data_IF_041390602495
#
_entry.id   IF_041390602495
#
_cell.length_a   1.000
_cell.length_b   1.000
_cell.length_c   1.000
_cell.angle_alpha   90.00
_cell.angle_beta   90.00
_cell.angle_gamma   90.00
#
_symmetry.space_group_name_H-M   'P 1'
#
loop_
_entity.id
_entity.type
_entity.pdbx_description
1 polymer ?
#
# COMPACT_ATOMS: atom_id res chain seq x y z
N UNK A 1 -0.62 -5.73 -14.70
CA UNK A 1 -1.23 -5.53 -14.58
C UNK A 1 -2.53 -5.92 -13.47
N UNK A 2 -3.20 -6.89 -13.48
CA UNK A 2 -4.09 -7.47 -12.79
C UNK A 2 -4.56 -7.42 -11.31
N UNK A 3 -2.94 -7.46 -10.93
CA UNK A 3 -2.94 -7.20 -8.85
C UNK A 3 -2.98 -6.12 -8.51
N UNK A 4 -2.37 -5.09 -9.37
CA UNK A 4 -2.57 -3.78 -8.59
C UNK A 4 -4.36 -3.00 -9.14
N UNK A 5 -5.20 -3.87 -10.28
CA UNK A 5 -5.93 -2.90 -10.87
C UNK A 5 -6.75 -4.29 -9.23
N UNK A 6 -6.81 -5.07 -8.72
CA UNK A 6 -7.54 -5.58 -7.33
C UNK A 6 -7.10 -4.72 -6.30
N UNK A 7 -6.26 -4.54 -6.07
CA UNK A 7 -5.80 -3.69 -4.67
C UNK A 7 -6.54 -2.23 -5.18
N UNK A 8 -6.48 -1.58 -6.54
CA UNK A 8 -7.47 -0.63 -6.30
C UNK A 8 -8.82 -0.38 -6.01
N UNK A 9 -9.29 -1.82 -6.80
CA UNK A 9 -10.93 -2.49 -6.54
C UNK A 9 -11.24 -2.17 -4.86
N UNK A 10 -10.45 -3.37 -4.14
CA UNK A 10 -10.37 -3.76 -2.95
C UNK A 10 -10.61 -2.49 -1.62
N UNK A 11 -10.07 -1.41 -2.21
CA UNK A 11 -9.84 -0.04 -1.69
C UNK A 11 -11.24 0.89 -1.92
N UNK A 12 -12.16 0.28 -2.95
CA UNK A 12 -13.36 0.76 -3.26
C UNK A 12 -14.42 0.03 -2.64
N UNK A 13 -14.79 -1.48 -3.13
CA UNK A 13 -15.32 -1.81 -2.09
C UNK A 13 -14.80 -3.10 -1.43
N UNK A 14 -14.70 -2.35 -0.37
CA UNK A 14 -14.12 -3.67 0.64
C UNK A 14 -15.12 -4.58 1.05
N UNK A 15 -14.83 -5.29 1.25
CA UNK A 15 -15.26 -6.57 1.96
C UNK A 15 -14.49 -7.14 3.46
N UNK A 16 -15.57 -7.76 4.15
CA UNK A 16 -14.79 -7.94 5.40
C UNK A 16 -13.27 -9.09 5.80
N UNK A 17 -13.06 -9.58 4.56
CA UNK A 17 -11.84 -10.61 4.28
C UNK A 17 -11.11 -10.37 3.08
N UNK A 18 -9.96 -10.83 2.96
CA UNK A 18 -9.55 -10.84 0.94
C UNK A 18 -9.92 -11.57 0.50
N UNK A 19 -10.28 -12.86 1.71
CA UNK A 19 -10.74 -14.22 1.08
C UNK A 19 -12.25 -14.18 0.44
N UNK A 20 -13.11 -13.16 1.14
CA UNK A 20 -14.71 -12.86 0.46
C UNK A 20 -14.88 -12.75 -1.20
N UNK A 21 -13.41 -12.08 -1.72
CA UNK A 21 -13.52 -11.62 -3.11
C UNK A 21 -13.51 -13.01 -3.91
N UNK A 22 -13.30 -14.18 -3.42
CA UNK A 22 -13.21 -15.27 -3.89
C UNK A 22 -14.14 -16.53 -3.63
N UNK A 23 -14.85 -15.99 -2.20
CA UNK A 23 -15.80 -16.76 -1.79
C UNK A 23 -16.92 -17.38 -2.61
N UNK A 24 -18.26 -18.28 -2.31
CA UNK A 24 -19.05 -18.22 -3.21
C UNK A 24 -20.10 -17.39 -3.70
N UNK A 25 -19.88 -16.87 -2.53
CA UNK A 25 -21.63 -16.19 -2.04
C UNK A 25 -21.07 -14.42 -2.15
N UNK A 26 -19.90 -14.12 -1.70
CA UNK A 26 -19.31 -12.53 -2.23
C UNK A 26 -18.28 -12.52 -3.19
N UNK A 27 -18.45 -13.80 -3.74
CA UNK A 27 -17.37 -13.62 -4.93
C UNK A 27 -17.53 -12.63 -6.09
N UNK A 28 -16.25 -11.75 -6.42
CA UNK A 28 -16.78 -10.72 -7.68
C UNK A 28 -15.71 -11.41 -8.62
N UNK A 29 -16.62 -11.73 -9.76
CA UNK A 29 -16.29 -12.77 -10.62
C UNK A 29 -15.02 -11.90 -11.89
N UNK A 30 -15.12 -10.34 -11.49
CA UNK A 30 -14.48 -9.40 -11.91
C UNK A 30 -12.82 -9.99 -11.96
N UNK A 31 -12.62 -9.94 -10.94
CA UNK A 31 -11.34 -10.28 -9.91
C UNK A 31 -10.95 -11.64 -10.13
N UNK A 32 -12.08 -12.68 -9.21
CA UNK A 32 -12.17 -13.64 -9.01
C UNK A 32 -11.84 -15.31 -10.56
N UNK A 33 -12.09 -14.63 -11.89
CA UNK A 33 -12.03 -15.68 -12.73
C UNK A 33 -10.34 -14.46 -13.10
N UNK A 34 -9.76 -13.81 -12.70
CA UNK A 34 -8.61 -13.10 -13.55
C UNK A 34 -7.25 -13.62 -12.66
N UNK A 35 -7.86 -13.50 -11.41
CA UNK A 35 -6.29 -14.22 -10.83
C UNK A 35 -7.04 -15.17 -9.70
N UNK A 36 -6.72 -16.29 -9.19
CA UNK A 36 -6.85 -17.11 -7.94
C UNK A 36 -6.22 -16.19 -6.69
N UNK A 37 -7.26 -16.38 -5.93
CA UNK A 37 -6.78 -15.86 -4.77
C UNK A 37 -5.80 -16.57 -3.88
N UNK A 38 -4.75 -17.65 -4.32
CA UNK A 38 -3.72 -18.29 -3.98
C UNK A 38 -2.59 -17.53 -4.52
N UNK A 39 -2.70 -16.92 -5.95
CA UNK A 39 -2.04 -16.57 -6.85
C UNK A 39 -1.85 -14.87 -6.54
N UNK A 40 -3.66 -14.54 -5.94
CA UNK A 40 -3.25 -13.08 -5.05
C UNK A 40 -2.33 -13.18 -3.83
N UNK A 41 -2.08 -13.99 -3.28
CA UNK A 41 -1.79 -13.92 -1.89
C UNK A 41 -0.41 -14.40 -1.91
N UNK A 42 0.38 -14.68 -2.84
CA UNK A 42 1.77 -14.88 -3.65
C UNK A 42 2.42 -13.89 -4.10
N UNK A 43 1.46 -13.05 -4.76
CA UNK A 43 1.89 -11.89 -5.29
C UNK A 43 1.61 -10.99 -4.52
N UNK A 44 1.34 -10.88 -3.24
CA UNK A 44 0.66 -9.72 -1.89
C UNK A 44 2.07 -10.07 -1.31
N UNK A 45 2.58 -11.49 -1.30
CA UNK A 45 4.09 -11.93 0.12
C UNK A 45 5.48 -11.69 -0.84
N UNK A 46 5.64 -11.38 -2.33
CA UNK A 46 6.62 -11.48 -2.84
C UNK A 46 7.03 -10.11 -4.00
N UNK A 47 6.12 -9.58 -3.67
CA UNK A 47 6.06 -7.70 -4.16
C UNK A 47 7.24 -7.20 -3.65
N UNK A 48 8.15 -6.95 -5.11
CA UNK A 48 9.21 -5.89 -4.30
C UNK A 48 9.32 -4.65 -5.36
N UNK A 49 9.81 -3.53 -5.03
CA UNK A 49 9.62 -2.42 -5.49
C UNK A 49 10.67 -1.45 -5.38
N UNK A 50 11.96 -2.57 -5.32
CA UNK A 50 13.13 -1.34 -5.31
C UNK A 50 14.32 -3.15 -5.14
N UNK A 51 15.51 -3.19 -6.07
CA UNK A 51 16.98 -3.89 -6.03
C UNK A 51 17.34 -3.99 -4.68
N UNK A 52 16.98 -5.09 -3.78
CA UNK A 52 17.38 -5.71 -2.97
C UNK A 52 18.93 -5.61 -2.94
N UNK A 53 19.90 -6.16 -4.11
CA UNK A 53 21.54 -6.41 -4.33
C UNK A 53 21.90 -4.85 -3.70
N UNK A 54 21.13 -3.61 -3.74
CA UNK A 54 21.64 -2.09 -3.34
C UNK A 54 21.06 -1.82 -2.09
N UNK A 55 20.94 -2.54 -1.45
CA UNK A 55 19.92 -2.15 0.24
C UNK A 55 21.72 -1.91 1.17
N UNK A 56 22.59 -2.66 0.56
CA UNK A 56 24.07 -2.88 2.04
C UNK A 56 24.35 -1.48 1.35
N UNK A 57 25.04 -0.54 2.47
CA UNK A 57 25.34 0.88 2.31
C UNK A 57 24.66 2.00 2.41
N UNK A 58 23.33 1.45 2.48
CA UNK A 58 22.34 2.92 2.61
C UNK A 58 21.89 3.32 3.63
N UNK A 59 21.89 4.34 4.07
CA UNK A 59 21.02 4.34 5.46
C UNK A 59 19.73 5.12 5.29
N UNK A 60 19.11 5.15 3.85
CA UNK A 60 17.42 5.33 3.52
C UNK A 60 17.13 4.25 4.29
N UNK A 61 15.98 4.57 5.45
CA UNK A 61 15.18 4.04 6.36
C UNK A 61 13.86 2.92 5.32
N UNK A 62 13.64 3.94 4.36
CA UNK A 62 12.41 3.83 3.35
C UNK A 62 13.23 3.34 1.83
N UNK A 63 14.26 2.70 1.56
CA UNK A 63 14.70 1.90 0.43
C UNK A 63 13.83 1.20 -0.22
N UNK A 64 13.56 0.31 0.47
CA UNK A 64 12.70 -0.48 -0.45
C UNK A 64 11.20 -0.29 -1.52
N UNK A 65 10.74 0.89 -0.41
CA UNK A 65 9.80 1.88 -1.08
C UNK A 65 9.90 3.06 -2.06
N UNK A 66 11.18 3.31 -1.77
CA UNK A 66 12.25 4.46 -2.29
C UNK A 66 11.44 5.16 -3.61
N UNK A 67 11.29 4.08 -4.93
CA UNK A 67 11.07 4.43 -6.27
C UNK A 67 9.52 4.48 -6.37
N UNK A 68 8.67 3.96 -5.37
CA UNK A 68 7.23 4.14 -5.59
C UNK A 68 6.80 6.00 -5.58
N UNK A 69 7.48 5.91 -4.28
CA UNK A 69 7.31 7.22 -3.94
C UNK A 69 7.99 8.08 -4.35
N UNK A 70 9.36 8.10 -5.72
CA UNK A 70 9.85 9.10 -6.21
C UNK A 70 9.07 9.17 -6.98
N UNK A 71 8.26 8.02 -7.68
CA UNK A 71 7.69 8.42 -8.91
C UNK A 71 6.69 9.33 -8.50
N UNK A 72 5.70 8.60 -7.42
CA UNK A 72 4.43 9.64 -7.12
C UNK A 72 5.00 10.94 -7.16
N UNK A 73 5.71 11.45 -6.16
CA UNK A 73 5.67 12.95 -5.94
C UNK A 73 6.23 13.03 -7.53
N UNK A 74 7.23 12.44 -8.15
CA UNK A 74 7.39 13.26 -9.27
C UNK A 74 6.12 13.48 -9.88
N UNK A 75 5.54 12.34 -10.70
CA UNK A 75 3.75 12.81 -11.06
C UNK A 75 3.21 13.61 -10.62
N UNK A 76 2.69 13.66 -9.04
CA UNK A 76 1.79 14.77 -8.29
C UNK A 76 2.65 16.03 -8.68
N UNK A 77 3.75 16.27 -8.79
CA UNK A 77 4.29 17.63 -8.86
C UNK A 77 3.85 18.17 -9.89
N UNK A 78 3.86 17.18 -10.92
CA UNK A 78 3.62 17.60 -12.91
C UNK A 78 1.90 18.52 -13.07
N UNK A 79 1.49 17.97 -11.80
CA UNK A 79 -0.04 18.53 -11.90
C UNK A 79 0.08 19.79 -11.74
N UNK A 80 -1.00 20.65 -12.47
CA UNK A 80 -1.18 22.11 -11.63
C UNK A 80 -1.49 22.20 -10.61
N UNK A 81 -0.21 22.90 -9.91
CA UNK A 81 -1.26 23.39 -8.51
C UNK A 81 -2.24 24.53 -8.16
N UNK A 82 -3.10 24.56 -7.42
CA UNK A 82 -3.93 25.80 -7.09
C UNK A 82 -3.52 26.39 -6.15
N UNK A 83 -3.78 28.27 -5.52
CA UNK A 83 -3.12 28.91 -4.60
C UNK A 83 -3.95 28.28 -3.71
N UNK A 84 -5.00 27.71 -3.20
CA UNK A 84 -5.34 27.56 -1.78
C UNK A 84 -4.72 26.20 -1.63
N UNK A 85 -4.22 25.79 -0.94
CA UNK A 85 -3.37 24.25 -0.07
C UNK A 85 -3.68 24.48 1.44
N UNK A 86 -4.10 23.07 1.59
CA UNK A 86 -3.81 22.54 3.31
C UNK A 86 -2.70 21.80 2.92
N UNK A 87 -1.69 21.52 3.83
CA UNK A 87 -1.05 20.52 4.22
C UNK A 87 -1.51 19.84 5.98
N UNK A 88 -1.58 18.57 5.92
CA UNK A 88 -1.81 17.96 6.80
C UNK A 88 -1.23 16.40 6.96
N UNK A 89 -0.93 16.00 8.09
CA UNK A 89 -0.39 14.81 8.26
C UNK A 89 -1.02 13.57 8.20
N UNK A 90 -1.39 12.65 7.41
CA UNK A 90 -1.50 11.45 7.37
C UNK A 90 -1.62 10.64 8.21
N UNK A 91 -2.01 9.52 8.96
CA UNK A 91 -1.02 8.51 9.65
C UNK A 91 -1.47 6.98 8.59
N UNK A 92 -0.80 6.44 8.33
CA UNK A 92 -1.38 5.16 7.76
C UNK A 92 -0.88 4.07 8.93
N UNK A 93 -1.98 3.11 9.35
CA UNK A 93 -2.65 2.37 10.35
C UNK A 93 -1.32 1.01 9.72
N UNK A 94 -0.36 1.02 11.31
CA UNK A 94 0.42 0.11 11.10
C UNK A 94 0.86 -0.61 12.77
N UNK A 95 -0.21 -1.68 12.68
CA UNK A 95 0.59 -2.64 14.28
C UNK A 95 1.69 -3.82 14.56
N UNK A 96 1.98 -3.99 12.96
CA UNK A 96 3.25 -4.62 13.00
C UNK A 96 4.42 -4.07 13.67
N UNK A 97 5.45 -5.03 14.03
CA UNK A 97 6.66 -5.00 14.90
C UNK A 97 7.82 -4.30 13.86
N UNK A 98 8.10 -4.70 12.63
CA UNK A 98 8.89 -4.92 11.92
C UNK A 98 9.59 -2.78 11.58
N UNK A 99 8.39 -2.25 11.69
CA UNK A 99 9.54 -0.89 11.66
C UNK A 99 10.31 -0.34 12.54
N UNK A 100 10.16 -1.08 13.61
CA UNK A 100 11.32 -0.55 14.77
C UNK A 100 10.94 0.97 14.94
N UNK A 101 12.17 1.86 15.26
CA UNK A 101 11.59 3.63 15.79
C UNK A 101 10.81 4.14 14.65
N UNK A 102 10.51 3.86 13.18
CA UNK A 102 9.62 4.70 12.62
C UNK A 102 8.10 4.68 12.62
N UNK A 103 7.51 3.45 13.61
CA UNK A 103 6.19 3.38 14.06
C UNK A 103 6.17 4.71 14.81
N UNK A 104 5.17 5.22 15.00
CA UNK A 104 4.64 6.37 15.73
C UNK A 104 3.48 5.72 16.57
N UNK A 105 3.36 6.81 17.38
CA UNK A 105 2.05 6.52 18.56
C UNK A 105 1.80 7.79 18.55
N UNK A 106 0.44 8.48 18.20
CA UNK A 106 -0.43 9.60 17.86
C UNK A 106 -1.40 9.32 19.18
N UNK A 107 -1.95 9.82 19.86
CA UNK A 107 -3.04 9.22 21.01
C UNK A 107 -4.32 9.71 20.71
N UNK A 108 -4.39 11.31 19.69
CA UNK A 108 -5.30 11.39 19.07
C UNK A 108 -6.09 11.70 17.56
N UNK A 109 -5.22 10.47 17.23
CA UNK A 109 -5.58 10.09 15.75
C UNK A 109 -6.33 8.72 15.83
N UNK A 110 -7.71 8.59 14.54
CA UNK A 110 -8.24 6.80 14.80
C UNK A 110 -7.75 5.93 14.96
N UNK A 111 -6.41 5.65 13.79
CA UNK A 111 -5.50 4.79 14.29
C UNK A 111 -4.11 5.62 14.91
N UNK A 112 -3.91 5.31 16.11
CA UNK A 112 -3.14 5.51 17.39
C UNK A 112 -1.58 4.96 16.82
N UNK A 113 -1.29 3.68 16.17
CA UNK A 113 -0.25 3.29 15.88
C UNK A 113 0.10 3.24 14.14
N UNK A 114 0.94 3.72 13.44
CA UNK A 114 1.58 3.73 12.11
C UNK A 114 2.66 4.03 12.07
N UNK A 115 2.77 4.83 10.67
CA UNK A 115 3.52 5.52 10.02
C UNK A 115 3.06 6.61 9.28
#
# INVERSE_FOLDING_TARGET
MNFVAILIYMGICKLPAVEDYWAMQTRVPQFANILSSKRFWLMKRTIHLNDNTQISGTVDRFFKVRPIFTFLNTMFRAELQTQMQSVDEVMVAYKGKTAGNLRQYIKNKPDIWGF
#
